data_IF_747981212756
#
_entry.id   IF_747981212756
#
_cell.length_a   1.000
_cell.length_b   1.000
_cell.length_c   1.000
_cell.angle_alpha   90.00
_cell.angle_beta   90.00
_cell.angle_gamma   90.00
#
_symmetry.space_group_name_H-M   'P 1'
#
loop_
_entity.id
_entity.type
_entity.pdbx_description
1 polymer ?
#
# COMPACT_ATOMS: atom_id res chain seq x y z
N UNK A 1 31.04 -8.01 29.40
CA UNK A 1 30.21 -8.96 28.31
C UNK A 1 29.40 -7.69 27.87
N UNK A 2 29.48 -7.62 26.70
CA UNK A 2 28.76 -6.87 25.77
C UNK A 2 27.30 -7.55 25.76
N UNK A 3 26.53 -6.47 25.77
CA UNK A 3 24.86 -7.31 25.80
C UNK A 3 24.64 -6.90 24.26
N UNK A 4 24.70 -7.99 23.51
CA UNK A 4 24.37 -7.87 21.85
C UNK A 4 22.86 -7.22 21.88
N UNK A 5 22.50 -6.42 21.45
CA UNK A 5 21.28 -5.31 21.22
C UNK A 5 21.50 -5.89 20.18
N UNK A 6 20.25 -6.72 19.68
CA UNK A 6 19.56 -6.82 18.51
C UNK A 6 18.74 -5.65 18.25
N UNK A 7 18.90 -5.04 17.01
CA UNK A 7 17.85 -4.17 16.69
C UNK A 7 16.74 -4.75 16.84
N UNK A 8 15.95 -3.45 17.37
CA UNK A 8 14.56 -3.79 17.28
C UNK A 8 13.78 -4.15 16.40
N UNK A 9 12.82 -5.29 16.59
CA UNK A 9 12.52 -6.35 15.43
C UNK A 9 12.36 -5.38 14.00
N UNK A 10 13.27 -5.69 13.17
CA UNK A 10 12.26 -5.37 11.83
C UNK A 10 11.02 -5.81 11.57
N UNK A 11 10.04 -5.66 12.33
CA UNK A 11 8.82 -6.36 11.47
C UNK A 11 8.40 -5.94 10.14
N UNK A 12 8.67 -6.94 9.51
CA UNK A 12 8.28 -7.42 7.75
C UNK A 12 6.50 -7.08 7.64
N UNK A 13 6.20 -6.11 7.74
CA UNK A 13 4.74 -6.46 7.58
C UNK A 13 4.16 -7.60 6.49
N UNK A 14 3.32 -8.50 6.86
CA UNK A 14 2.44 -9.44 5.84
C UNK A 14 2.53 -8.82 4.29
N UNK A 15 1.90 -9.29 2.91
CA UNK A 15 1.78 -8.87 2.19
C UNK A 15 0.52 -8.82 1.93
N UNK A 16 -0.73 -9.30 2.38
CA UNK A 16 -2.14 -9.20 2.84
C UNK A 16 -2.36 -7.98 3.78
N UNK A 17 -0.90 -7.17 4.53
CA UNK A 17 -1.70 -6.23 5.59
C UNK A 17 -1.87 -5.03 4.96
N UNK A 18 -1.37 -4.81 3.21
CA UNK A 18 -0.91 -3.46 2.37
C UNK A 18 -2.81 -3.42 1.94
N UNK A 19 -3.49 -4.84 1.78
CA UNK A 19 -5.06 -4.44 1.26
C UNK A 19 -4.82 -4.28 0.07
N UNK A 20 -3.71 -4.96 -1.06
CA UNK A 20 -3.91 -4.49 -2.18
C UNK A 20 -4.36 -5.93 -3.04
N UNK A 21 -5.44 -6.15 -3.11
CA UNK A 21 -6.66 -7.13 -3.67
C UNK A 21 -6.34 -7.89 -5.09
N UNK A 22 -5.64 -7.07 -5.82
CA UNK A 22 -4.95 -7.81 -7.04
C UNK A 22 -3.33 -8.64 -7.11
N UNK A 23 -3.27 -8.24 -5.29
CA UNK A 23 -1.85 -8.60 -5.25
C UNK A 23 -2.17 -9.77 -4.40
N UNK A 24 -3.53 -9.69 -3.39
CA UNK A 24 -3.58 -11.07 -2.12
C UNK A 24 -4.44 -11.62 -2.96
N UNK A 25 -5.14 -11.50 -4.67
CA UNK A 25 -5.50 -12.78 -5.19
C UNK A 25 -4.38 -13.38 -5.54
N UNK A 26 -3.32 -13.19 -5.82
CA UNK A 26 -2.29 -13.97 -6.90
C UNK A 26 -1.47 -14.38 -5.55
N UNK A 27 -0.99 -13.24 -4.70
CA UNK A 27 -0.64 -14.37 -2.97
C UNK A 27 -0.58 -15.65 -2.97
N UNK A 28 -2.69 -15.73 -2.94
CA UNK A 28 -3.20 -16.79 -2.58
C UNK A 28 -3.05 -17.80 -3.20
N UNK A 29 -3.17 -17.75 -4.73
CA UNK A 29 -3.38 -18.57 -5.91
C UNK A 29 -1.67 -19.32 -6.15
N UNK A 30 -0.82 -18.46 -5.46
CA UNK A 30 0.55 -18.70 -5.25
C UNK A 30 0.85 -20.08 -4.08
N UNK A 31 0.27 -19.66 -3.30
CA UNK A 31 0.32 -20.35 -2.02
C UNK A 31 -0.94 -21.66 -2.31
N UNK A 32 -1.75 -21.59 -2.83
CA UNK A 32 -2.88 -22.57 -3.13
C UNK A 32 -1.95 -23.53 -4.06
N UNK A 33 -1.51 -23.53 -5.58
CA UNK A 33 -1.08 -24.03 -5.96
C UNK A 33 0.47 -24.90 -5.68
N UNK A 34 1.24 -23.89 -4.94
CA UNK A 34 2.16 -24.50 -4.09
C UNK A 34 1.69 -26.26 -3.08
N UNK A 35 0.92 -25.83 -2.49
CA UNK A 35 0.21 -26.89 -1.49
C UNK A 35 -0.26 -27.79 -2.24
N UNK A 36 -0.32 -27.40 -3.75
CA UNK A 36 -1.12 -28.78 -4.58
C UNK A 36 -0.25 -29.29 -5.28
N UNK A 37 1.02 -29.22 -5.07
CA UNK A 37 2.41 -29.49 -5.89
C UNK A 37 2.22 -28.73 -7.30
N UNK A 38 1.55 -28.32 -7.96
CA UNK A 38 1.93 -27.31 -9.22
C UNK A 38 2.71 -26.34 -9.03
N UNK A 39 4.09 -27.06 -8.68
CA UNK A 39 5.12 -25.72 -8.50
C UNK A 39 5.40 -24.85 -10.30
N UNK A 40 5.51 -25.28 -11.25
CA UNK A 40 5.34 -24.38 -12.46
C UNK A 40 4.45 -23.31 -12.02
N UNK A 41 2.46 -23.54 -12.06
CA UNK A 41 2.04 -22.60 -11.38
C UNK A 41 2.49 -21.70 -10.33
N UNK A 42 2.79 -22.20 -9.23
CA UNK A 42 3.30 -21.26 -8.22
C UNK A 42 4.14 -20.42 -9.00
N UNK A 43 4.80 -20.96 -9.37
CA UNK A 43 6.38 -19.62 -10.41
C UNK A 43 5.02 -18.80 -10.73
N UNK A 44 4.30 -19.18 -11.79
CA UNK A 44 3.73 -18.32 -12.92
C UNK A 44 2.86 -17.64 -11.54
N UNK A 45 2.09 -17.90 -10.42
CA UNK A 45 1.37 -16.77 -10.06
C UNK A 45 2.52 -16.01 -9.18
N UNK A 46 3.48 -16.58 -8.37
CA UNK A 46 4.74 -15.85 -8.26
C UNK A 46 5.13 -14.46 -8.83
N UNK A 47 5.43 -14.37 -10.22
CA UNK A 47 5.58 -13.90 -11.26
C UNK A 47 4.61 -12.89 -11.50
N UNK A 48 3.33 -13.35 -11.74
CA UNK A 48 1.68 -12.40 -11.73
C UNK A 48 1.77 -11.64 -10.68
N UNK A 49 1.97 -11.88 -9.23
CA UNK A 49 1.99 -10.90 -8.41
C UNK A 49 3.18 -9.87 -8.26
N UNK A 50 4.41 -9.74 -8.61
CA UNK A 50 5.16 -9.02 -9.18
C UNK A 50 4.91 -7.90 -10.39
N UNK A 51 4.00 -8.77 -11.31
CA UNK A 51 3.36 -7.81 -12.06
C UNK A 51 2.45 -6.67 -11.52
N UNK A 52 1.21 -7.28 -10.83
CA UNK A 52 -0.01 -6.78 -10.19
C UNK A 52 0.93 -5.59 -9.18
N UNK A 53 1.72 -5.79 -8.46
CA UNK A 53 2.90 -4.62 -7.42
C UNK A 53 3.20 -4.01 -8.59
N UNK A 54 3.48 -4.38 -9.54
CA UNK A 54 4.18 -3.06 -10.49
C UNK A 54 2.98 -2.40 -10.43
N UNK A 55 2.40 -2.61 -11.37
CA UNK A 55 0.91 -2.15 -12.33
C UNK A 55 0.34 -1.18 -11.00
N UNK A 56 -0.05 -1.52 -9.98
CA UNK A 56 -0.73 -0.88 -8.69
C UNK A 56 0.55 0.33 -8.64
N UNK A 57 2.00 0.32 -8.05
CA UNK A 57 2.40 1.00 -7.62
C UNK A 57 2.60 2.31 -8.79
N UNK A 58 2.53 2.08 -10.05
CA UNK A 58 2.36 3.05 -10.59
C UNK A 58 1.78 3.68 -11.39
N UNK A 59 0.27 2.98 -10.73
CA UNK A 59 -0.86 3.80 -11.00
C UNK A 59 -0.98 5.04 -10.12
N UNK A 60 -0.65 3.97 -9.00
CA UNK A 60 -0.86 5.21 -7.73
C UNK A 60 -0.30 6.41 -7.64
N UNK A 61 1.01 6.03 -8.35
CA UNK A 61 2.35 7.12 -8.31
C UNK A 61 2.05 7.95 -10.10
N UNK A 62 1.38 7.65 -10.82
CA UNK A 62 1.12 7.98 -12.00
C UNK A 62 -0.06 9.03 -11.96
N UNK A 63 -1.22 8.22 -11.50
CA UNK A 63 -2.16 8.57 -11.88
C UNK A 63 -2.69 7.81 -12.87
N UNK A 64 -2.34 6.59 -13.70
CA UNK A 64 -2.40 6.24 -14.38
C UNK A 64 -2.13 5.26 -15.27
N UNK A 65 -2.80 4.10 -15.87
CA UNK A 65 -2.09 2.64 -15.53
C UNK A 65 -1.18 2.50 -17.03
N UNK A 66 -0.85 1.97 -17.02
CA UNK A 66 0.59 1.64 -17.68
C UNK A 66 -0.44 1.08 -19.29
N UNK A 67 -0.61 1.70 -20.00
CA UNK A 67 -1.51 1.47 -21.08
C UNK A 67 -1.01 0.98 -22.52
N UNK A 68 0.22 0.95 -22.81
CA UNK A 68 0.85 0.83 -23.94
C UNK A 68 0.86 -0.62 -23.78
N UNK A 69 -0.13 -1.67 -25.08
CA UNK A 69 0.44 -2.92 -25.41
C UNK A 69 0.27 -4.28 -24.81
N UNK A 70 1.14 -5.04 -25.06
CA UNK A 70 2.17 -5.91 -24.32
C UNK A 70 3.01 -5.72 -23.41
N UNK A 71 3.12 -4.89 -21.88
CA UNK A 71 4.56 -4.95 -21.66
C UNK A 71 5.58 -6.01 -21.29
N UNK A 72 6.55 -5.98 -20.94
CA UNK A 72 7.32 -7.45 -20.49
C UNK A 72 7.41 -6.86 -19.18
N UNK A 73 8.04 -7.54 -18.44
CA UNK A 73 7.97 -7.88 -17.10
C UNK A 73 8.96 -6.65 -16.48
N UNK A 74 10.60 -6.48 -17.65
CA UNK A 74 11.56 -5.93 -17.44
C UNK A 74 10.97 -4.84 -17.28
N UNK A 75 10.40 -4.10 -18.27
CA UNK A 75 9.85 -2.28 -18.51
C UNK A 75 8.84 -2.25 -17.43
N UNK A 76 7.84 -2.89 -17.23
CA UNK A 76 6.95 -3.10 -15.87
C UNK A 76 8.03 -2.50 -14.49
N UNK A 77 8.94 -3.43 -14.09
CA UNK A 77 9.67 -3.37 -12.32
C UNK A 77 10.48 -2.13 -13.61
N UNK A 78 10.98 -1.58 -14.07
CA UNK A 78 11.99 -0.40 -14.24
C UNK A 78 10.47 0.72 -14.36
N UNK A 79 9.76 0.59 -14.55
CA UNK A 79 8.75 2.29 -14.86
C UNK A 79 8.63 1.86 -13.55
N UNK A 80 7.84 1.32 -12.77
CA UNK A 80 7.75 0.85 -11.50
C UNK A 80 8.87 1.55 -10.35
N UNK A 81 9.90 1.32 -10.70
CA UNK A 81 11.17 1.75 -9.52
C UNK A 81 11.54 2.91 -9.89
N UNK A 82 11.69 3.06 -11.51
CA UNK A 82 11.47 4.68 -11.77
C UNK A 82 10.67 5.75 -11.12
N UNK A 83 9.53 5.40 -11.07
CA UNK A 83 8.76 5.86 -10.22
C UNK A 83 8.66 6.21 -8.45
N UNK A 84 9.64 5.31 -8.17
CA UNK A 84 9.72 5.23 -6.67
C UNK A 84 11.31 6.04 -6.38
N UNK A 85 12.07 5.87 -7.21
CA UNK A 85 13.34 6.50 -6.95
C UNK A 85 13.32 7.80 -7.07
N UNK A 86 12.45 8.61 -7.57
CA UNK A 86 12.23 9.71 -7.95
C UNK A 86 11.63 10.56 -6.48
N UNK A 87 11.28 9.38 -5.58
CA UNK A 87 10.75 9.80 -4.47
C UNK A 87 11.68 9.40 -3.08
N UNK A 88 12.88 8.67 -3.26
CA UNK A 88 13.48 8.27 -2.30
C UNK A 88 14.87 9.28 -2.18
N UNK A 89 15.43 9.91 -0.65
CA UNK A 89 16.14 10.81 -0.24
C UNK A 89 18.11 10.26 -0.72
N UNK A 90 18.18 9.15 -0.94
CA UNK A 90 18.86 8.79 -1.86
C UNK A 90 19.34 7.90 -3.23
N UNK A 91 18.89 8.60 -4.00
CA UNK A 91 18.34 8.28 -5.04
C UNK A 91 19.72 7.68 -5.75
N UNK A 92 20.82 7.63 -6.03
CA UNK A 92 21.76 7.10 -6.68
C UNK A 92 22.23 6.03 -6.49
N UNK A 93 22.35 6.06 -4.62
CA UNK A 93 22.90 4.76 -4.29
C UNK A 93 21.61 3.10 -4.38
N UNK A 94 20.57 3.74 -4.60
CA UNK A 94 19.37 3.05 -4.45
C UNK A 94 18.68 2.82 -5.85
N UNK A 95 19.74 3.31 -6.93
CA UNK A 95 19.67 3.09 -8.40
C UNK A 95 20.52 1.92 -8.59
N UNK A 96 21.52 1.45 -7.84
CA UNK A 96 22.60 0.40 -8.02
C UNK A 96 21.37 -0.94 -7.50
N UNK A 97 20.83 -0.58 -5.92
CA UNK A 97 19.97 -1.80 -5.87
C UNK A 97 18.86 -1.82 -6.87
N UNK A 98 18.21 -1.12 -7.26
CA UNK A 98 17.34 -1.36 -8.23
C UNK A 98 17.53 -2.38 -9.71
N UNK A 99 18.43 -1.86 -10.07
CA UNK A 99 18.91 -2.66 -11.29
C UNK A 99 19.16 -4.37 -10.78
N UNK A 100 19.78 -4.45 -9.27
CA UNK A 100 19.69 -6.18 -9.36
C UNK A 100 18.33 -6.47 -9.05
N UNK A 101 17.21 -5.77 -8.37
CA UNK A 101 16.21 -5.89 -8.60
C UNK A 101 15.20 -6.86 -9.90
N UNK A 102 15.69 -5.93 -10.70
CA UNK A 102 15.38 -5.88 -12.00
C UNK A 102 15.85 -7.19 -12.37
N UNK A 103 17.12 -7.33 -12.47
CA UNK A 103 17.68 -8.97 -12.82
C UNK A 103 17.64 -10.17 -12.27
N UNK A 104 16.60 -9.96 -11.00
CA UNK A 104 16.03 -11.19 -10.10
C UNK A 104 14.80 -11.10 -10.70
N UNK A 105 13.74 -10.23 -10.86
CA UNK A 105 12.95 -10.62 -11.72
C UNK A 105 12.67 -10.76 -13.05
N UNK A 106 13.84 -10.74 -13.76
CA UNK A 106 13.67 -11.08 -15.19
C UNK A 106 14.34 -12.65 -14.84
N UNK A 107 15.07 -13.22 -14.12
CA UNK A 107 14.98 -14.67 -13.51
C UNK A 107 13.58 -15.30 -13.52
N UNK A 108 13.05 -14.64 -12.80
CA UNK A 108 11.66 -15.31 -12.16
C UNK A 108 10.93 -15.45 -13.24
N UNK A 109 10.80 -14.00 -14.19
CA UNK A 109 10.13 -14.18 -15.49
C UNK A 109 10.61 -15.23 -15.95
N UNK A 110 11.52 -15.53 -16.32
CA UNK A 110 12.34 -16.68 -17.42
C UNK A 110 12.06 -17.95 -16.73
N UNK A 111 12.05 -18.13 -15.71
CA UNK A 111 11.59 -19.81 -14.90
C UNK A 111 10.29 -19.84 -15.37
N UNK A 112 9.37 -19.13 -15.71
CA UNK A 112 8.06 -19.65 -16.26
C UNK A 112 8.41 -20.07 -17.41
N UNK A 113 9.09 -19.51 -18.32
CA UNK A 113 9.41 -20.06 -19.76
C UNK A 113 9.62 -21.73 -19.51
N UNK A 114 10.36 -21.66 -18.57
CA UNK A 114 10.91 -22.63 -18.71
C UNK A 114 10.30 -24.19 -18.46
N UNK A 115 9.28 -23.56 -17.20
CA UNK A 115 8.46 -24.54 -16.33
C UNK A 115 6.79 -24.60 -17.22
N UNK A 116 7.10 -23.59 -17.91
CA UNK A 116 5.02 -23.91 -19.08
C UNK A 116 5.37 -24.85 -20.02
N UNK A 117 4.25 -25.24 -19.67
CA UNK A 117 4.11 -26.43 -21.05
C UNK A 117 3.04 -25.69 -22.78
N UNK A 118 3.15 -24.37 -22.72
CA UNK A 118 2.76 -23.38 -23.51
C UNK A 118 3.25 -23.41 -24.75
N UNK A 119 4.06 -24.00 -25.74
CA UNK A 119 4.46 -24.10 -26.90
C UNK A 119 4.31 -25.61 -27.20
N UNK A 120 3.92 -26.48 -28.42
CA UNK A 120 3.29 -27.71 -28.58
C UNK A 120 4.99 -28.41 -28.82
N UNK A 121 4.95 -29.59 -28.29
CA UNK A 121 5.61 -30.96 -29.22
C UNK A 121 7.26 -30.36 -28.69
N UNK A 122 8.01 -31.09 -27.49
CA UNK A 122 8.74 -31.52 -27.41
C UNK A 122 10.12 -30.16 -26.84
N UNK A 123 9.88 -29.53 -25.49
CA UNK A 123 10.57 -28.82 -24.71
C UNK A 123 10.59 -29.64 -23.49
N UNK A 124 11.78 -30.58 -22.77
CA UNK A 124 11.50 -30.91 -21.74
C UNK A 124 11.57 -30.06 -20.36
N UNK A 125 10.40 -30.15 -20.19
CA UNK A 125 9.44 -29.68 -18.78
C UNK A 125 11.18 -30.09 -17.67
N UNK A 126 11.90 -29.21 -17.65
CA UNK A 126 13.15 -29.05 -16.35
C UNK A 126 12.13 -29.20 -15.32
N UNK A 127 12.00 -30.35 -14.39
CA UNK A 127 11.11 -30.62 -13.16
C UNK A 127 11.98 -29.55 -12.16
N UNK A 128 10.85 -28.95 -11.84
CA UNK A 128 11.71 -28.08 -10.73
C UNK A 128 11.07 -28.04 -9.50
N UNK A 129 11.61 -28.10 -7.92
CA UNK A 129 11.67 -29.35 -7.03
C UNK A 129 10.89 -28.32 -6.30
N UNK A 130 9.90 -28.64 -4.98
CA UNK A 130 9.24 -27.64 -3.75
C UNK A 130 10.38 -26.81 -3.22
N UNK A 131 12.04 -27.03 -3.09
CA UNK A 131 12.88 -26.16 -2.63
C UNK A 131 12.98 -25.16 -3.29
N UNK A 132 13.35 -24.92 -4.90
CA UNK A 132 13.53 -24.47 -5.71
C UNK A 132 12.21 -23.03 -5.88
N UNK A 133 11.02 -23.87 -6.41
CA UNK A 133 10.08 -23.05 -6.29
C UNK A 133 9.94 -22.63 -4.98
N UNK A 134 9.93 -22.81 -3.82
CA UNK A 134 9.86 -22.06 -2.22
C UNK A 134 11.07 -20.42 -2.38
N UNK A 135 12.32 -20.96 -3.25
CA UNK A 135 13.14 -20.01 -2.56
C UNK A 135 13.19 -18.98 -3.75
N UNK A 136 11.78 -19.29 -4.78
CA UNK A 136 11.17 -18.30 -5.80
C UNK A 136 10.01 -17.36 -5.34
N UNK A 137 9.00 -18.33 -4.90
CA UNK A 137 8.30 -17.53 -3.96
C UNK A 137 8.84 -16.93 -3.30
N UNK A 138 9.35 -17.23 -1.74
CA UNK A 138 10.26 -16.10 -1.02
C UNK A 138 10.68 -14.98 -1.74
N UNK A 139 11.63 -14.81 -2.68
CA UNK A 139 12.21 -14.03 -3.38
C UNK A 139 11.38 -12.75 -4.24
N UNK A 140 10.26 -13.55 -4.58
CA UNK A 140 8.76 -12.89 -5.58
C UNK A 140 8.25 -11.84 -4.16
N UNK A 141 7.69 -12.82 -2.66
CA UNK A 141 7.26 -12.10 -1.69
C UNK A 141 8.16 -10.90 -1.35
N UNK A 142 9.47 -10.99 -1.18
CA UNK A 142 10.22 -9.99 -0.72
C UNK A 142 10.07 -8.54 -1.65
N UNK A 143 10.62 -8.71 -3.32
CA UNK A 143 10.07 -8.05 -3.65
C UNK A 143 8.90 -7.03 -3.99
N UNK A 144 7.61 -8.00 -3.59
CA UNK A 144 6.27 -7.20 -3.52
C UNK A 144 6.01 -6.32 -2.27
N UNK A 145 6.79 -6.95 -1.49
CA UNK A 145 6.72 -6.39 0.35
C UNK A 145 7.15 -4.85 0.22
N UNK A 146 8.71 -5.01 -0.48
CA UNK A 146 9.62 -3.50 -0.55
C UNK A 146 8.98 -3.03 -2.02
N UNK A 147 8.59 -3.29 -2.67
CA UNK A 147 7.40 -2.27 -3.47
C UNK A 147 6.62 -1.93 -2.83
N UNK A 148 5.82 -2.65 -2.18
CA UNK A 148 4.74 -2.00 -1.64
C UNK A 148 5.13 -0.72 -0.10
N UNK A 149 5.92 -1.48 0.69
CA UNK A 149 6.89 -0.22 1.89
C UNK A 149 7.61 1.03 1.45
N UNK A 150 7.92 0.76 -0.06
CA UNK A 150 8.46 2.11 -0.52
C UNK A 150 7.16 2.60 -0.91
N UNK A 151 6.47 2.19 -1.51
CA UNK A 151 4.99 2.97 -2.16
C UNK A 151 4.25 3.82 -0.87
N UNK A 152 3.93 2.78 0.38
CA UNK A 152 3.36 3.08 1.51
C UNK A 152 3.66 3.94 2.64
N UNK A 153 5.06 3.75 2.51
CA UNK A 153 5.90 4.66 3.46
C UNK A 153 5.96 6.14 2.75
N UNK A 154 6.01 6.30 1.83
CA UNK A 154 5.98 7.62 0.94
C UNK A 154 4.48 7.85 0.80
N UNK A 155 3.24 7.59 0.14
CA UNK A 155 2.11 8.26 -0.20
C UNK A 155 1.37 7.75 0.46
N UNK A 156 1.38 6.93 1.48
CA UNK A 156 0.27 6.74 2.40
C UNK A 156 1.04 6.56 4.36
N UNK A 157 -0.18 6.84 4.65
CA UNK A 157 -0.11 6.72 6.27
C UNK A 157 -0.32 5.23 6.23
N UNK A 158 0.37 4.94 7.29
CA UNK A 158 0.65 3.16 7.85
C UNK A 158 -0.05 3.08 9.27
N UNK A 159 -1.13 4.04 9.51
CA UNK A 159 -1.61 4.35 10.86
C UNK A 159 -3.19 3.83 10.32
N UNK A 160 -3.45 2.73 10.76
CA UNK A 160 -4.97 2.29 10.95
C UNK A 160 -5.94 3.27 10.75
N UNK A 161 -6.92 2.96 9.78
CA UNK A 161 -7.82 4.10 9.10
C UNK A 161 -7.59 5.05 9.84
N UNK A 162 -6.62 6.23 9.32
CA UNK A 162 -6.13 7.61 9.69
C UNK A 162 -6.57 8.30 8.76
N UNK A 163 -6.20 8.87 8.26
CA UNK A 163 -6.26 10.24 6.81
C UNK A 163 -5.23 9.64 5.98
N UNK A 164 -5.62 9.32 4.71
CA UNK A 164 -4.27 9.04 4.03
C UNK A 164 -3.48 7.56 3.71
N UNK A 165 -3.94 6.81 4.62
CA UNK A 165 -4.15 5.28 4.84
C UNK A 165 -5.12 4.85 3.50
N UNK A 166 -4.50 3.10 3.11
CA UNK A 166 -5.59 2.49 2.45
C UNK A 166 -6.88 2.07 3.62
N UNK A 167 -8.33 2.27 3.14
CA UNK A 167 -9.12 1.59 4.04
C UNK A 167 -8.97 0.16 4.04
N UNK A 168 -9.37 -0.01 5.37
CA UNK A 168 -9.82 -1.86 5.91
C UNK A 168 -11.37 -1.98 5.73
N UNK A 169 -11.89 -2.40 4.63
CA UNK A 169 -13.21 -2.69 4.49
C UNK A 169 -13.94 -3.53 5.44
N UNK A 170 -13.08 -4.28 5.96
CA UNK A 170 -13.63 -5.14 7.00
C UNK A 170 -14.39 -4.77 8.36
N UNK A 171 -15.94 -5.11 7.98
CA UNK A 171 -16.62 -4.55 9.25
C UNK A 171 -17.41 -3.48 8.98
N UNK A 172 -17.27 -2.94 7.50
CA UNK A 172 -17.64 -1.62 6.98
C UNK A 172 -19.05 -1.45 6.46
N UNK A 173 -19.74 -0.60 6.24
CA UNK A 173 -21.02 -0.86 5.77
C UNK A 173 -20.37 0.51 4.37
N UNK A 174 -21.13 -0.09 2.95
CA UNK A 174 -20.71 1.28 2.17
C UNK A 174 -21.88 2.18 2.43
N UNK A 175 -21.74 3.19 2.48
CA UNK A 175 -22.95 4.48 2.52
C UNK A 175 -23.29 4.69 1.09
N UNK A 176 -22.49 4.69 0.28
CA UNK A 176 -22.48 5.53 -0.95
C UNK A 176 -21.02 4.97 -2.20
N UNK A 177 -21.35 5.14 -3.00
CA UNK A 177 -20.69 4.94 -4.57
C UNK A 177 -20.74 5.63 -5.56
N UNK A 178 -20.01 5.89 -6.08
CA UNK A 178 -19.84 7.24 -7.38
C UNK A 178 -18.72 7.00 -8.33
N UNK A 179 -18.61 7.71 -9.70
CA UNK A 179 -17.21 7.87 -9.79
C UNK A 179 -16.27 8.73 -9.43
N UNK A 180 -16.77 9.89 -8.42
CA UNK A 180 -15.74 10.51 -8.03
C UNK A 180 -15.93 10.49 -6.27
N UNK A 181 -16.47 9.98 -5.96
CA UNK A 181 -16.53 9.38 -4.42
C UNK A 181 -17.01 8.03 -4.00
N UNK A 182 -16.44 7.56 -2.85
CA UNK A 182 -16.98 6.39 -2.09
C UNK A 182 -17.08 6.29 -0.29
N UNK A 183 -18.23 5.98 0.08
CA UNK A 183 -17.72 6.21 1.53
C UNK A 183 -18.34 4.96 1.99
N UNK A 184 -17.88 4.86 3.15
CA UNK A 184 -17.45 3.91 4.09
C UNK A 184 -18.46 4.69 5.71
N UNK A 185 -19.20 3.29 6.70
CA UNK A 185 -19.68 3.43 7.92
C UNK A 185 -19.22 2.62 8.71
N UNK A 186 -18.55 2.75 10.24
CA UNK A 186 -18.19 1.64 11.09
C UNK A 186 -19.52 1.95 11.90
N UNK A 187 -19.05 0.65 12.78
CA UNK A 187 -20.29 0.90 13.82
C UNK A 187 -20.42 1.51 14.60
N UNK A 188 -19.57 2.58 15.07
CA UNK A 188 -19.26 3.63 16.41
C UNK A 188 -19.69 4.89 15.33
N UNK A 189 -20.13 4.62 13.91
CA UNK A 189 -20.73 6.12 13.42
C UNK A 189 -19.63 6.95 12.45
N UNK A 190 -18.30 6.14 12.56
CA UNK A 190 -17.69 7.41 11.89
C UNK A 190 -18.20 7.20 10.17
N UNK A 191 -17.65 8.22 9.54
CA UNK A 191 -17.71 7.98 8.10
C UNK A 191 -16.09 8.06 7.41
N UNK A 192 -15.54 7.42 6.24
CA UNK A 192 -14.65 7.13 5.62
C UNK A 192 -15.01 7.77 4.67
N UNK A 193 -14.39 8.54 3.68
CA UNK A 193 -14.53 8.86 2.15
C UNK A 193 -13.54 8.76 2.10
N UNK A 194 -13.34 7.60 0.67
CA UNK A 194 -11.78 7.13 -0.06
C UNK A 194 -11.94 7.48 -1.61
N UNK A 195 -11.19 7.64 -2.16
CA UNK A 195 -10.89 7.69 -3.58
C UNK A 195 -11.13 6.71 -4.33
N UNK A 196 -12.19 6.54 -5.27
CA UNK A 196 -12.31 5.39 -6.46
C UNK A 196 -11.33 5.20 -6.86
N UNK A 197 -11.10 3.59 -6.60
CA UNK A 197 -10.10 2.52 -7.32
C UNK A 197 -8.64 2.70 -6.70
N UNK A 198 -8.42 3.93 -5.43
CA UNK A 198 -6.93 3.70 -4.71
C UNK A 198 -7.58 3.57 -3.22
N UNK A 199 -8.79 3.35 -3.24
CA UNK A 199 -8.90 2.69 -1.78
C UNK A 199 -8.45 3.42 -0.60
N UNK A 200 -7.87 5.28 -1.01
CA UNK A 200 -6.63 5.94 -0.02
C UNK A 200 -7.80 6.67 0.59
N UNK A 201 -8.15 6.73 2.09
CA UNK A 201 -8.89 7.93 2.84
C UNK A 201 -8.45 8.74 2.76
N UNK A 202 -9.49 9.82 2.27
CA UNK A 202 -8.91 11.08 1.76
C UNK A 202 -9.63 12.23 3.02
N UNK A 203 -11.05 11.34 3.21
CA UNK A 203 -11.73 12.45 4.71
C UNK A 203 -12.19 11.22 5.78
N UNK A 204 -12.11 11.56 7.35
CA UNK A 204 -12.72 11.28 7.96
C UNK A 204 -13.58 12.07 8.81
N UNK A 205 -15.03 11.38 8.70
CA UNK A 205 -15.77 12.58 9.74
C UNK A 205 -16.66 11.98 10.97
N UNK A 206 -16.32 12.37 12.52
CA UNK A 206 -16.65 12.00 12.78
C UNK A 206 -17.87 12.68 13.82
N UNK A 207 -18.57 12.32 14.32
CA UNK A 207 -19.95 12.46 15.28
C UNK A 207 -19.55 12.25 16.77
N UNK A 208 -19.06 13.43 17.77
CA UNK A 208 -19.07 13.28 18.89
C UNK A 208 -20.64 13.88 19.70
N UNK A 209 -20.14 13.26 21.17
CA UNK A 209 -21.82 13.68 21.85
C UNK A 209 -22.49 15.00 22.05
N UNK A 210 -23.33 14.91 21.35
CA UNK A 210 -24.29 16.64 21.46
C UNK A 210 -23.79 17.61 22.50
N UNK A 211 -23.55 17.04 23.56
CA UNK A 211 -23.12 17.43 25.14
C UNK A 211 -22.46 18.48 24.99
N UNK A 212 -21.26 17.75 24.25
CA UNK A 212 -19.60 18.24 23.88
C UNK A 212 -19.88 19.68 23.26
N UNK A 213 -18.49 20.55 23.65
CA UNK A 213 -18.38 21.78 22.91
C UNK A 213 -16.50 21.83 22.39
N UNK A 214 -16.05 22.33 21.43
CA UNK A 214 -15.05 22.04 21.01
C UNK A 214 -14.01 23.71 22.09
N UNK A 215 -14.85 24.88 22.52
CA UNK A 215 -14.75 25.90 23.47
C UNK A 215 -14.14 24.83 24.70
N UNK A 216 -14.96 24.40 25.20
CA UNK A 216 -14.95 23.91 26.82
C UNK A 216 -14.21 22.50 26.53
N UNK A 217 -14.21 21.44 25.47
CA UNK A 217 -13.40 20.54 25.37
C UNK A 217 -12.62 20.05 24.65
N UNK A 218 -11.89 21.23 24.30
CA UNK A 218 -10.82 21.25 23.20
C UNK A 218 -9.46 19.70 23.31
N UNK A 219 -9.41 19.43 24.42
CA UNK A 219 -8.29 18.31 24.78
C UNK A 219 -9.06 17.00 24.22
N UNK A 220 -10.29 16.86 24.33
CA UNK A 220 -10.90 15.62 24.27
C UNK A 220 -11.49 15.49 22.48
N UNK A 221 -11.43 16.99 22.18
CA UNK A 221 -11.45 17.04 20.18
C UNK A 221 -10.14 16.41 19.86
N UNK A 222 -9.33 17.45 20.42
CA UNK A 222 -7.92 17.20 19.73
C UNK A 222 -7.05 15.78 19.96
N UNK A 223 -7.64 14.64 21.21
CA UNK A 223 -7.68 13.52 20.96
C UNK A 223 -8.10 12.84 19.98
N UNK A 224 -9.09 12.91 19.27
CA UNK A 224 -10.13 12.41 18.64
C UNK A 224 -9.27 12.53 17.36
N UNK A 225 -9.25 13.61 16.89
CA UNK A 225 -8.56 14.03 15.76
C UNK A 225 -7.09 13.40 15.36
N UNK A 226 -6.31 13.13 16.20
CA UNK A 226 -4.85 12.98 16.37
C UNK A 226 -4.85 11.32 16.27
N UNK A 227 -6.30 10.22 16.57
CA UNK A 227 -6.57 9.10 16.02
C UNK A 227 -6.41 9.13 14.77
N UNK A 228 -6.53 9.66 13.80
CA UNK A 228 -7.16 9.88 12.40
C UNK A 228 -5.69 10.51 11.29
N UNK A 229 -4.75 11.09 11.86
CA UNK A 229 -3.88 11.58 11.57
C UNK A 229 -2.47 11.09 11.77
N UNK A 230 -1.17 11.44 11.26
CA UNK A 230 0.29 10.78 11.85
C UNK A 230 0.45 11.34 13.29
N UNK A 231 1.37 10.39 13.61
CA UNK A 231 1.25 10.51 15.21
C UNK A 231 2.27 12.33 15.27
N UNK A 232 3.07 12.44 14.61
CA UNK A 232 4.26 13.48 14.15
C UNK A 232 3.39 15.11 14.03
N UNK A 233 2.21 14.79 13.38
CA UNK A 233 1.46 15.82 12.79
C UNK A 233 1.14 16.98 13.79
N UNK A 234 1.66 18.30 13.38
CA UNK A 234 1.68 19.60 14.24
C UNK A 234 0.70 20.34 14.34
N UNK A 235 -0.05 20.88 14.90
CA UNK A 235 -1.09 22.45 14.39
C UNK A 235 -0.12 23.30 13.88
N UNK A 236 0.14 23.82 12.66
CA UNK A 236 0.64 24.84 12.19
C UNK A 236 -0.21 26.07 11.83
N UNK A 237 -1.43 26.19 12.00
CA UNK A 237 -2.37 27.13 11.07
C UNK A 237 -3.69 27.14 11.49
N UNK A 238 -3.82 28.52 12.96
CA UNK A 238 -5.10 28.50 13.02
C UNK A 238 -5.92 29.11 11.89
N UNK A 239 -6.83 28.67 11.38
CA UNK A 239 -7.68 29.23 10.22
C UNK A 239 -9.07 29.86 11.15
N UNK A 240 -9.15 29.51 11.82
CA UNK A 240 -10.47 30.22 12.55
C UNK A 240 -10.91 29.95 13.71
N UNK A 241 -11.51 29.69 14.74
CA UNK A 241 -12.12 29.33 16.31
C UNK A 241 -12.36 27.96 15.95
N UNK A 242 -12.96 27.35 14.82
CA UNK A 242 -12.97 25.84 14.74
C UNK A 242 -12.59 25.38 13.31
N UNK A 243 -11.75 25.82 13.14
CA UNK A 243 -10.78 25.40 11.60
C UNK A 243 -9.27 25.42 12.10
N UNK A 244 -8.30 24.13 11.58
CA UNK A 244 -6.99 23.89 12.10
C UNK A 244 -6.50 23.47 10.80
N UNK A 245 -4.99 23.90 10.39
CA UNK A 245 -3.96 22.87 9.39
C UNK A 245 -3.33 22.42 10.78
N UNK A 246 -2.82 20.94 10.20
CA UNK A 246 -2.02 20.26 10.53
C UNK A 246 -0.77 19.80 9.44
N UNK A 247 0.15 19.51 10.07
CA UNK A 247 1.54 19.12 8.72
C UNK A 247 2.50 17.97 9.67
N UNK A 248 2.27 16.58 9.22
CA UNK A 248 3.71 15.82 9.10
C UNK A 248 4.39 15.90 8.80
N UNK A 249 5.74 16.15 8.80
CA UNK A 249 7.21 16.60 8.51
C UNK A 249 7.58 14.86 7.72
N UNK A 250 7.23 14.22 8.79
CA UNK A 250 7.95 12.59 8.15
C UNK A 250 7.14 12.22 6.69
N UNK A 251 5.83 12.54 6.93
CA UNK A 251 5.17 11.99 5.80
C UNK A 251 4.75 13.19 4.59
N UNK A 252 5.28 14.15 5.28
CA UNK A 252 5.07 15.38 4.40
C UNK A 252 3.39 15.62 4.13
N UNK A 253 2.67 15.42 5.08
CA UNK A 253 0.90 15.12 4.79
C UNK A 253 0.49 16.96 5.30
N UNK A 254 -0.34 17.04 4.34
CA UNK A 254 -1.42 18.14 5.18
C UNK A 254 -2.66 18.40 5.11
N UNK A 255 -3.30 18.30 6.32
CA UNK A 255 -4.33 17.83 6.45
C UNK A 255 -5.02 19.31 7.14
N UNK A 256 -6.20 19.51 6.86
CA UNK A 256 -7.26 20.42 7.82
C UNK A 256 -8.21 20.29 8.38
N UNK A 257 -8.48 20.32 9.51
CA UNK A 257 -9.74 20.18 9.98
C UNK A 257 -10.92 21.01 10.06
N UNK A 258 -11.74 21.10 9.89
CA UNK A 258 -12.87 21.36 10.50
C UNK A 258 -14.45 21.36 11.63
N UNK A 259 -14.32 22.14 12.34
CA UNK A 259 -15.68 21.59 13.39
C UNK A 259 -16.61 22.36 13.32
N UNK A 260 -17.71 21.52 13.11
CA UNK A 260 -19.19 22.14 13.15
C UNK A 260 -19.93 21.81 14.35
N UNK A 261 -19.54 22.57 15.44
CA UNK A 261 -21.03 21.56 16.55
C UNK A 261 -19.81 20.26 16.98
N UNK A 262 -20.82 19.36 16.94
CA UNK A 262 -20.12 18.01 17.70
C UNK A 262 -19.29 17.12 16.49
N UNK A 263 -19.74 17.96 15.25
CA UNK A 263 -19.28 16.95 14.04
C UNK A 263 -17.47 17.58 13.74
N UNK A 264 -16.63 16.51 13.52
CA UNK A 264 -14.97 16.80 13.17
C UNK A 264 -15.12 16.16 11.82
N UNK A 265 -14.25 17.00 10.96
CA UNK A 265 -14.14 16.69 9.47
C UNK A 265 -12.35 17.04 9.64
N UNK A 266 -11.91 15.64 9.09
CA UNK A 266 -10.43 16.18 9.15
C UNK A 266 -10.78 15.43 7.70
N UNK A 267 -9.71 16.19 6.57
CA UNK A 267 -9.12 16.04 5.33
C UNK A 267 -7.38 15.93 5.04
N UNK A 268 -6.95 15.21 4.09
CA UNK A 268 -5.84 15.42 3.70
C UNK A 268 -6.10 16.12 2.01
N UNK A 269 -5.23 17.59 2.20
CA UNK A 269 -4.91 18.23 1.42
C UNK A 269 -4.63 17.76 0.06
N UNK A 270 -4.64 17.18 -1.02
CA UNK A 270 -4.18 17.62 -1.96
C UNK A 270 -3.18 19.03 -2.37
N UNK A 271 -1.31 18.71 -3.20
CA UNK A 271 -0.86 19.73 -3.33
C UNK A 271 -1.32 19.86 -5.13
#
# INVERSE_FOLDING_TARGET
>A
MAIIKYPNRILRPEITSYQVVAVDERYKAMNDSYNDEDYGEAINYARSMIESVCKYVFKILKGKEITEGYISLNNLIKKSLGALNTELSQEDSIEDISDELIKIVNKIGNLRNQTSVSHGSSVRTESITAIETRFVIFAAENITVTLLDLLFNKTHSLKYMAVGSVIDKAGLKLMYESESSVMYKNDVGDLFSVFPGSDVIYQVTLTLPDNTSFTSDKEFYLDHIRAYMEDDAEEVIKKGEEAFDFYSKKKDFKYEVQIEKNIIYITKLEE
#
